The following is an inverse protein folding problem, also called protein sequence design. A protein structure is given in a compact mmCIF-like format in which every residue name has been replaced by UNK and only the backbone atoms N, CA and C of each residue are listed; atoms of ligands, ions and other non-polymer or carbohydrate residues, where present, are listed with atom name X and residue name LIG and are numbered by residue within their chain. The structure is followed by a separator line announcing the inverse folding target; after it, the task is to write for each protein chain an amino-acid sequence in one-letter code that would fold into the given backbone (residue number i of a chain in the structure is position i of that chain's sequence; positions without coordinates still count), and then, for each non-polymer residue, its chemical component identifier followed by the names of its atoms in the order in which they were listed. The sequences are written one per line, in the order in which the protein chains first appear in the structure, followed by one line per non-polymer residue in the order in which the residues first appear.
data_IF_220626171308
#
_entry.id   IF_220626171308
#
_cell.length_a   1.000
_cell.length_b   1.000
_cell.length_c   1.000
_cell.angle_alpha   90.00
_cell.angle_beta   90.00
_cell.angle_gamma   90.00
#
_symmetry.space_group_name_H-M   'P 1'
#
loop_
_entity.id
_entity.type
_entity.pdbx_description
1 polymer ?
#
# COMPACT_ATOMS: atom_id res chain seq x y z
N UNK A 1 16.87 -11.01 22.45
CA UNK A 1 17.40 -11.79 21.07
C UNK A 1 16.99 -11.07 19.88
N UNK A 2 18.24 -9.98 19.40
CA UNK A 2 17.89 -9.00 18.08
C UNK A 2 17.99 -9.86 16.90
N UNK A 3 16.07 -9.64 16.67
CA UNK A 3 16.16 -10.40 15.26
C UNK A 3 16.61 -9.33 13.93
N UNK A 4 17.58 -10.08 12.99
CA UNK A 4 18.13 -9.56 12.22
C UNK A 4 17.41 -9.37 11.39
N UNK A 5 17.98 -8.22 10.96
CA UNK A 5 16.84 -6.98 9.89
C UNK A 5 15.89 -7.97 9.19
N UNK A 6 16.79 -8.83 8.07
CA UNK A 6 16.59 -10.01 7.14
C UNK A 6 15.20 -10.84 7.44
N UNK A 7 15.04 -10.99 8.89
CA UNK A 7 13.64 -11.55 9.64
C UNK A 7 12.75 -10.87 9.76
N UNK A 8 13.04 -9.45 9.64
CA UNK A 8 11.63 -8.52 9.99
C UNK A 8 11.06 -7.92 8.44
N UNK A 9 12.21 -7.86 7.26
CA UNK A 9 12.31 -7.32 6.26
C UNK A 9 12.67 -8.18 5.30
N UNK A 10 11.64 -9.62 4.80
CA UNK A 10 12.59 -10.40 4.27
C UNK A 10 12.07 -10.43 2.94
N UNK A 11 11.90 -9.10 2.19
CA UNK A 11 11.23 -8.87 0.96
C UNK A 11 11.99 -7.54 0.52
N UNK A 12 12.91 -8.08 -0.66
CA UNK A 12 13.20 -6.67 -1.24
C UNK A 12 12.43 -5.85 -1.70
N UNK A 13 13.19 -4.53 -2.14
CA UNK A 13 12.06 -3.05 -2.76
C UNK A 13 11.31 -3.55 -4.60
N UNK A 14 10.79 -3.74 -4.90
CA UNK A 14 9.57 -3.40 -5.89
C UNK A 14 10.22 -2.93 -6.86
N UNK A 15 10.63 -3.82 -7.96
CA UNK A 15 11.32 -3.22 -9.22
C UNK A 15 10.84 -2.24 -9.98
N UNK A 16 8.92 -2.10 -9.81
CA UNK A 16 8.43 -1.26 -10.32
C UNK A 16 8.33 0.16 -9.52
N UNK A 17 8.56 1.13 -10.03
CA UNK A 17 8.87 2.78 -9.56
C UNK A 17 7.30 3.05 -9.18
N UNK A 18 6.63 2.69 -9.56
CA UNK A 18 4.80 3.31 -9.14
C UNK A 18 4.05 2.27 -7.98
N UNK A 19 4.76 0.88 -7.47
CA UNK A 19 4.93 0.54 -6.54
C UNK A 19 5.64 0.85 -5.20
N UNK A 20 7.13 1.53 -5.76
CA UNK A 20 7.77 2.39 -4.90
C UNK A 20 6.97 3.64 -4.18
N UNK A 21 6.32 4.07 -4.97
CA UNK A 21 5.60 5.52 -4.85
C UNK A 21 4.68 4.87 -3.56
N UNK A 22 3.41 4.38 -4.24
CA UNK A 22 2.73 4.03 -3.32
C UNK A 22 3.44 3.25 -1.94
N UNK A 23 4.39 2.30 -1.87
CA UNK A 23 4.95 1.93 -0.47
C UNK A 23 5.53 3.05 0.22
N UNK A 24 6.03 3.83 -0.14
CA UNK A 24 6.61 5.21 0.24
C UNK A 24 5.66 6.24 1.31
N UNK A 25 4.40 6.10 0.44
CA UNK A 25 3.64 7.09 0.82
C UNK A 25 2.70 6.63 1.66
N UNK A 26 2.79 4.92 1.83
CA UNK A 26 1.77 4.10 2.88
C UNK A 26 2.80 4.19 4.08
N UNK A 27 3.98 3.75 3.94
CA UNK A 27 4.89 3.99 4.81
C UNK A 27 4.97 5.71 5.61
N UNK A 28 4.97 6.41 4.80
CA UNK A 28 5.08 7.72 5.42
C UNK A 28 3.65 8.16 6.35
N UNK A 29 2.62 7.79 5.93
CA UNK A 29 1.32 8.23 6.34
C UNK A 29 0.96 7.02 7.82
N UNK A 30 1.51 5.71 7.77
CA UNK A 30 1.49 5.22 8.70
C UNK A 30 2.20 5.12 10.26
N UNK A 31 3.45 6.08 9.86
CA UNK A 31 4.17 6.75 10.84
C UNK A 31 3.87 8.07 11.09
N UNK A 32 3.54 8.90 10.48
CA UNK A 32 3.14 10.04 10.58
C UNK A 32 1.86 10.83 10.23
N UNK A 33 1.08 9.92 10.17
CA UNK A 33 -0.09 10.27 10.06
C UNK A 33 -0.77 9.95 8.42
N UNK A 34 -2.22 10.19 7.98
CA UNK A 34 -3.11 10.33 6.82
C UNK A 34 -2.62 12.01 6.07
N UNK A 35 -2.20 12.55 6.50
CA UNK A 35 -1.82 14.06 6.21
C UNK A 35 -0.50 14.11 6.46
N UNK A 36 0.42 13.06 6.37
CA UNK A 36 1.76 13.35 6.07
C UNK A 36 2.07 14.12 4.61
N UNK A 37 2.79 15.50 4.84
CA UNK A 37 3.45 16.40 4.14
C UNK A 37 4.14 15.89 3.05
N UNK A 38 5.33 14.95 3.56
CA UNK A 38 6.20 14.32 2.69
C UNK A 38 5.69 13.65 1.15
N UNK A 39 4.41 12.31 2.08
CA UNK A 39 3.47 11.73 0.96
C UNK A 39 2.80 12.08 0.17
N UNK A 40 2.29 13.41 0.46
CA UNK A 40 1.70 14.18 -0.18
C UNK A 40 2.44 14.77 -1.72
N UNK A 41 3.62 15.49 -1.25
CA UNK A 41 4.30 16.13 -2.23
C UNK A 41 5.33 14.91 -2.98
N UNK A 42 5.35 13.69 -2.56
CA UNK A 42 5.70 12.78 -4.00
C UNK A 42 4.52 11.98 -4.36
N UNK A 43 3.09 12.25 -4.20
CA UNK A 43 2.48 12.10 -4.86
C UNK A 43 2.36 13.73 -6.17
N UNK A 44 2.11 14.39 -5.29
CA UNK A 44 1.92 15.63 -6.66
C UNK A 44 2.95 15.43 -7.40
N UNK A 45 4.53 15.20 -7.22
CA UNK A 45 5.64 14.81 -8.26
C UNK A 45 5.19 14.06 -9.10
N UNK A 46 5.08 12.97 -8.42
CA UNK A 46 4.89 11.63 -9.25
C UNK A 46 3.70 11.88 -10.53
N UNK A 47 2.35 12.77 -9.72
CA UNK A 47 1.11 12.50 -10.76
C UNK A 47 0.58 13.83 -11.28
N UNK A 48 1.76 15.12 -11.00
CA UNK A 48 1.88 16.40 -11.32
C UNK A 48 0.10 16.69 -10.95
N UNK A 49 -0.89 17.36 -11.86
CA UNK A 49 -1.95 18.00 -11.44
C UNK A 49 -3.14 17.23 -10.65
N UNK A 50 -3.04 16.04 -11.55
CA UNK A 50 -3.56 14.75 -11.32
C UNK A 50 -3.39 14.13 -9.63
N UNK A 51 -2.56 14.48 -9.17
CA UNK A 51 -2.52 13.66 -7.87
C UNK A 51 -3.38 14.18 -6.50
N UNK A 52 -4.13 14.71 -6.72
CA UNK A 52 -4.72 14.85 -5.22
C UNK A 52 -6.02 13.09 -5.48
N UNK A 53 -6.43 13.00 -6.58
CA UNK A 53 -7.21 11.51 -6.88
C UNK A 53 -6.47 10.25 -6.13
N UNK A 54 -5.49 10.09 -6.49
CA UNK A 54 -4.37 8.85 -6.43
C UNK A 54 -4.39 9.47 -4.28
N UNK A 55 -3.51 10.36 -3.73
CA UNK A 55 -3.31 10.83 -3.11
C UNK A 55 -4.90 10.93 -1.78
N UNK A 56 -6.37 11.08 -2.25
CA UNK A 56 -6.97 11.08 -1.53
C UNK A 56 -7.28 9.39 -0.92
N UNK A 57 -7.43 8.83 -2.66
CA UNK A 57 -8.13 7.30 -2.11
C UNK A 57 -6.69 6.57 -1.46
N UNK A 58 -5.79 6.78 -1.32
CA UNK A 58 -4.71 5.89 -1.29
C UNK A 58 -4.46 6.57 0.81
N UNK A 59 -5.31 7.47 1.29
CA UNK A 59 -5.66 8.12 2.55
C UNK A 59 -6.97 7.01 3.12
N UNK A 60 -7.57 6.99 2.27
CA UNK A 60 -8.61 6.52 2.29
C UNK A 60 -8.55 4.80 2.26
N UNK A 61 -7.71 4.29 2.04
CA UNK A 61 -7.46 3.09 1.59
C UNK A 61 -6.28 3.00 3.22
N UNK A 62 -5.47 3.49 3.45
CA UNK A 62 -4.60 3.60 4.83
C UNK A 62 -5.53 3.68 5.85
N UNK A 63 -6.83 4.35 5.83
CA UNK A 63 -7.85 4.62 7.08
C UNK A 63 -8.58 3.49 7.30
N UNK A 64 -8.91 2.96 6.21
CA UNK A 64 -9.99 1.36 5.61
C UNK A 64 -9.10 0.23 6.51
N UNK A 65 -7.44 0.21 6.54
CA UNK A 65 -6.96 -0.82 6.21
C UNK A 65 -6.61 -0.39 8.49
N UNK A 66 -6.44 0.66 8.90
CA UNK A 66 -6.27 1.07 10.17
C UNK A 66 -7.53 0.37 11.20
N UNK A 67 -8.49 0.66 10.53
CA UNK A 67 -10.04 0.22 10.96
C UNK A 67 -10.31 -0.84 11.00
N UNK A 68 -9.81 -1.16 10.10
CA UNK A 68 -10.61 -2.72 9.89
C UNK A 68 -9.43 -4.26 10.03
N UNK A 69 -8.53 -3.73 10.20
CA UNK A 69 -7.77 -4.99 11.06
C UNK A 69 -7.68 -5.25 12.49
N UNK A 70 -7.81 -6.53 12.20
CA UNK A 70 -8.21 -7.62 13.40
C UNK A 70 -6.63 -7.17 14.62
N UNK A 71 -5.40 -6.76 13.47
CA UNK A 71 -4.04 -6.63 14.52
C UNK A 71 -3.47 -5.28 13.83
N UNK A 72 -2.00 -5.55 14.39
CA UNK A 72 -0.99 -4.09 13.98
C UNK A 72 -0.69 -5.02 12.41
N UNK A 73 -0.82 -4.38 11.41
CA UNK A 73 -0.02 -4.00 10.42
C UNK A 73 1.25 -4.01 10.25
N UNK A 74 2.17 -4.28 10.30
CA UNK A 74 3.92 -4.07 10.39
C UNK A 74 4.66 -3.21 9.30
N UNK A 75 4.86 -1.90 9.45
CA UNK A 75 5.13 -0.94 8.44
C UNK A 75 6.92 -0.93 8.61
N UNK A 76 7.45 -1.00 7.80
CA UNK A 76 9.04 -0.74 7.83
C UNK A 76 9.25 1.09 7.71
N UNK A 77 10.16 1.94 8.16
CA UNK A 77 10.33 2.69 8.40
C UNK A 77 10.81 3.34 6.81
N UNK A 78 10.47 4.88 6.55
CA UNK A 78 9.85 5.05 4.96
C UNK A 78 11.80 4.94 3.96
N UNK A 79 13.10 4.59 4.94
CA UNK A 79 14.26 4.86 4.25
C UNK A 79 14.84 3.20 3.93
N UNK A 80 14.08 2.39 4.38
CA UNK A 80 14.50 0.66 4.55
C UNK A 80 14.46 0.45 3.01
N UNK A 81 15.16 -0.41 2.47
CA UNK A 81 15.48 -0.69 1.26
C UNK A 81 14.81 -2.02 1.18
N UNK A 82 14.09 -2.46 1.80
CA UNK A 82 13.26 -3.90 1.82
C UNK A 82 12.18 -3.96 2.92
N UNK A 83 11.25 -4.86 2.30
CA UNK A 83 9.58 -4.65 2.86
C UNK A 83 9.44 -5.90 3.50
N UNK A 84 8.47 -5.31 4.65
CA UNK A 84 7.77 -6.40 5.92
C UNK A 84 6.81 -7.66 4.19
N UNK A 85 6.70 -8.31 5.53
CA UNK A 85 5.76 -9.04 4.54
C UNK A 85 4.19 -8.70 4.49
N UNK A 86 3.35 -7.48 5.41
CA UNK A 86 2.65 -6.73 4.93
C UNK A 86 2.51 -5.89 3.76
N UNK A 87 3.51 -5.54 3.37
CA UNK A 87 3.94 -4.43 3.06
C UNK A 87 4.03 -4.83 1.18
N UNK A 88 4.43 -6.31 1.13
CA UNK A 88 4.73 -7.11 -0.15
C UNK A 88 2.81 -7.59 -0.38
N UNK A 89 2.45 -7.88 0.58
CA UNK A 89 1.02 -8.53 0.65
C UNK A 89 -0.04 -7.54 -0.09
N UNK A 90 0.31 -5.92 0.64
CA UNK A 90 -0.65 -4.77 0.17
C UNK A 90 0.01 -4.66 -1.37
N UNK A 91 1.17 -4.23 -1.92
CA UNK A 91 1.81 -4.08 -3.31
C UNK A 91 1.37 -5.16 -4.34
N UNK A 92 1.30 -6.69 -3.73
CA UNK A 92 0.75 -7.62 -4.48
C UNK A 92 -0.71 -7.39 -4.65
N UNK A 93 -1.52 -7.01 -3.48
CA UNK A 93 -2.96 -6.70 -3.58
C UNK A 93 -3.38 -5.54 -4.65
N UNK A 94 -2.55 -4.58 -4.69
CA UNK A 94 -2.77 -3.12 -5.15
C UNK A 94 -2.57 -3.87 -7.08
N UNK A 95 -1.54 -4.64 -6.90
CA UNK A 95 -1.08 -5.07 -8.51
C UNK A 95 -1.58 -5.70 -8.91
N UNK A 96 -3.27 -6.71 -8.35
CA UNK A 96 -3.82 -7.88 -8.78
C UNK A 96 -5.18 -7.71 -8.73
N UNK A 97 -5.63 -6.38 -8.01
CA UNK A 97 -7.30 -6.40 -7.53
C UNK A 97 -7.88 -6.21 -8.85
N UNK A 98 -7.50 -5.67 -9.60
CA UNK A 98 -8.56 -5.22 -10.84
C UNK A 98 -8.26 -6.68 -12.06
N UNK A 99 -7.36 -7.51 -12.05
CA UNK A 99 -7.06 -8.51 -13.27
C UNK A 99 -7.39 -10.38 -12.55
N UNK A 100 -7.23 -9.59 -10.95
CA UNK A 100 -7.57 -11.26 -10.19
C UNK A 100 -8.07 -10.65 -9.03
N UNK A 101 -9.33 -10.60 -8.89
CA UNK A 101 -9.83 -9.96 -7.46
C UNK A 101 -9.96 -10.91 -6.60
N UNK A 102 -9.99 -12.06 -7.16
CA UNK A 102 -10.48 -13.64 -5.89
C UNK A 102 -9.22 -13.68 -5.12
N UNK A 103 -7.74 -13.93 -5.95
CA UNK A 103 -6.59 -14.01 -5.03
C UNK A 103 -6.26 -12.74 -4.33
N UNK A 104 -6.76 -11.43 -4.70
CA UNK A 104 -6.40 -10.17 -3.88
C UNK A 104 -7.56 -10.43 -2.60
N UNK A 105 -8.28 -11.04 -2.93
CA UNK A 105 -9.33 -11.05 -1.54
C UNK A 105 -8.95 -11.80 -1.06
N UNK A 106 -8.53 -13.04 -1.09
CA UNK A 106 -7.72 -13.96 -0.13
C UNK A 106 -6.70 -13.23 0.42
N UNK A 107 -5.79 -12.40 -0.02
CA UNK A 107 -4.68 -11.97 0.50
C UNK A 107 -4.96 -10.63 1.38
N UNK A 108 -6.00 -9.95 1.32
CA UNK A 108 -6.73 -9.14 1.50
C UNK A 108 -7.09 -9.90 2.99
N UNK A 109 -7.63 -10.51 2.88
CA UNK A 109 -8.48 -11.23 3.99
C UNK A 109 -7.30 -11.95 4.88
N UNK A 110 -6.43 -12.55 5.16
CA UNK A 110 -5.02 -13.26 5.70
C UNK A 110 -3.98 -12.18 6.11
N UNK A 111 -4.24 -10.52 5.09
CA UNK A 111 -3.37 -9.61 5.76
C UNK A 111 -4.77 -8.95 6.94
N UNK A 112 -5.68 -8.71 6.53
CA UNK A 112 -6.27 -8.00 8.09
C UNK A 112 -6.78 -9.12 8.99
N UNK A 113 -6.59 -10.50 9.13
CA UNK A 113 -7.08 -11.24 9.79
C UNK A 113 -8.29 -11.14 10.08
N UNK A 114 -9.54 -10.85 9.11
CA UNK A 114 -10.93 -10.97 9.13
C UNK A 114 -11.37 -11.25 7.80
N UNK A 115 -12.76 -11.89 8.03
CA UNK A 115 -13.21 -12.07 6.83
C UNK A 115 -14.63 -11.41 5.80
N UNK A 116 -14.24 -10.49 6.35
CA UNK A 116 -15.34 -9.24 5.49
C UNK A 116 -14.00 -8.06 5.17
N UNK A 117 -13.81 -8.50 4.19
CA UNK A 117 -12.94 -7.29 3.66
C UNK A 117 -13.30 -6.77 2.41
N UNK A 118 -14.00 -6.87 1.99
CA UNK A 118 -15.01 -5.90 0.66
C UNK A 118 -14.86 -4.58 0.51
N UNK A 119 -15.16 -4.00 1.74
CA UNK A 119 -14.82 -2.66 2.02
C UNK A 119 -13.48 -2.11 1.68
N UNK A 120 -12.49 -2.43 2.20
CA UNK A 120 -10.87 -2.21 2.53
C UNK A 120 -10.35 -2.51 0.58
N UNK A 121 -10.78 -4.04 0.36
CA UNK A 121 -10.70 -4.38 -0.87
C UNK A 121 -11.14 -3.29 -2.14
N UNK A 122 -12.18 -2.86 -1.96
CA UNK A 122 -12.67 -1.87 -2.57
C UNK A 122 -11.85 -0.36 -2.37
N UNK A 123 -11.40 -0.11 -1.57
CA UNK A 123 -10.81 0.84 -1.29
C UNK A 123 -9.68 1.12 -2.17
N UNK A 124 -8.67 -0.27 -2.12
CA UNK A 124 -7.45 -1.04 -2.88
C UNK A 124 -7.75 -0.91 -4.30
N UNK A 125 -8.72 -1.24 -4.86
CA UNK A 125 -9.15 -1.42 -6.20
C UNK A 125 -9.26 0.10 -7.07
N UNK A 126 -9.88 1.12 -6.02
CA UNK A 126 -9.97 2.63 -6.50
C UNK A 126 -8.44 3.03 -6.17
N UNK A 127 -8.01 2.45 -5.76
CA UNK A 127 -6.09 3.14 -5.72
C UNK A 127 -5.59 2.68 -6.81
N UNK A 128 -5.55 1.50 -7.16
CA UNK A 128 -5.09 0.69 -8.59
C UNK A 128 -5.85 1.21 -9.73
N UNK A 129 -7.10 1.61 -9.94
CA UNK A 129 -7.32 2.27 -10.82
C UNK A 129 -7.15 3.59 -11.11
N UNK A 130 -6.93 4.72 -9.54
CA UNK A 130 -6.82 5.74 -9.93
C UNK A 130 -5.09 5.73 -10.77
N UNK A 131 -4.31 4.57 -10.25
CA UNK A 131 -2.71 4.77 -10.50
C UNK A 131 -2.27 3.99 -11.92
N UNK A 132 -3.51 3.20 -12.32
CA UNK A 132 -3.73 3.17 -13.90
C UNK A 132 -3.96 4.04 -14.93
N UNK A 133 -5.39 4.68 -14.16
CA UNK A 133 -5.95 6.16 -15.06
C UNK A 133 -4.86 6.97 -15.59
N UNK A 134 -3.88 6.93 -14.97
CA UNK A 134 -2.61 8.39 -15.13
C UNK A 134 -1.34 7.68 -15.98
N UNK A 135 -1.65 6.45 -16.04
CA UNK A 135 -0.75 5.26 -17.11
C UNK A 135 0.06 4.84 -16.20
N UNK A 136 -0.10 4.88 -14.74
CA UNK A 136 0.98 4.25 -13.91
C UNK A 136 0.87 2.91 -13.17
N UNK A 137 0.51 2.03 -13.81
CA UNK A 137 0.21 0.70 -12.95
C UNK A 137 0.84 0.53 -12.11
N UNK A 138 0.31 -0.42 -10.98
CA UNK A 138 1.05 -0.83 -9.85
C UNK A 138 1.65 -2.84 -10.39
N UNK A 139 2.61 -2.71 -10.07
CA UNK A 139 3.47 -4.21 -10.46
C UNK A 139 4.12 -4.54 -9.66
N UNK A 140 4.26 -6.20 -9.33
CA UNK A 140 5.21 -6.48 -8.77
C UNK A 140 6.22 -7.72 -8.94
#
# INVERSE_FOLDING_TARGET
MLASATTLLPHPLPPCENARIALFAMRRMGAHGLADARAAHTMFTAFGQSFRRPLVLLRALMADLAGTSAGTIAIAPCCCARMTPAESAMLSILARVEIAPESARYLMADLLGVRRVDGVLASAAAVAAAFADEGRPVTM
#
